data_IF_522702622709
#
_entry.id   IF_522702622709
#
_cell.length_a   1.000
_cell.length_b   1.000
_cell.length_c   1.000
_cell.angle_alpha   90.00
_cell.angle_beta   90.00
_cell.angle_gamma   90.00
#
_symmetry.space_group_name_H-M   'P 1'
#
loop_
_entity.id
_entity.type
_entity.pdbx_description
1 polymer ?
#
# COMPACT_ATOMS: atom_id res chain seq x y z
N UNK A 1 8.34 0.25 12.18
CA UNK A 1 7.23 -0.84 12.06
C UNK A 1 5.94 0.16 11.67
N UNK A 2 4.94 -0.86 11.11
CA UNK A 2 3.75 -0.32 10.94
C UNK A 2 3.00 -0.71 12.58
N UNK A 3 3.63 -1.91 13.08
CA UNK A 3 2.90 -2.54 14.49
C UNK A 3 3.29 -1.44 15.69
N UNK A 4 4.67 -0.73 15.40
CA UNK A 4 4.87 0.60 16.42
C UNK A 4 4.14 1.62 16.09
N UNK A 5 4.19 2.11 14.73
CA UNK A 5 3.20 3.12 14.96
C UNK A 5 2.08 3.10 15.12
N UNK A 6 1.27 2.06 15.56
CA UNK A 6 -0.27 1.11 15.41
C UNK A 6 -0.50 1.25 16.97
N UNK A 7 0.73 1.20 17.58
CA UNK A 7 0.78 1.47 19.68
C UNK A 7 0.60 2.44 19.94
N UNK A 8 1.72 3.85 18.96
CA UNK A 8 1.24 4.50 19.25
C UNK A 8 0.25 5.75 19.27
N UNK A 9 -0.56 5.11 18.14
CA UNK A 9 -1.77 5.89 18.16
C UNK A 9 -2.99 4.92 19.01
N UNK A 10 -3.12 4.12 18.71
CA UNK A 10 -3.87 3.45 20.14
C UNK A 10 -3.31 4.39 22.05
N UNK A 11 -2.12 4.76 21.97
CA UNK A 11 -1.74 5.38 23.57
C UNK A 11 -2.44 6.97 22.91
N UNK A 12 -2.91 6.91 22.08
CA UNK A 12 -2.76 8.49 21.41
C UNK A 12 -4.57 8.63 21.65
N UNK A 13 -4.70 7.78 20.94
CA UNK A 13 -6.20 7.26 20.73
C UNK A 13 -7.22 6.48 21.07
N UNK A 14 -7.23 6.02 22.64
CA UNK A 14 -7.67 4.95 23.23
C UNK A 14 -9.17 4.32 22.65
N UNK A 15 -9.85 5.14 22.59
CA UNK A 15 -11.32 5.27 21.98
C UNK A 15 -11.65 5.05 20.66
N UNK A 16 -10.30 4.67 20.01
CA UNK A 16 -10.63 4.56 18.22
C UNK A 16 -10.41 3.50 17.91
N UNK A 17 -11.65 2.92 17.09
CA UNK A 17 -11.19 1.84 16.02
C UNK A 17 -9.85 1.97 14.94
N UNK A 18 -9.28 1.21 14.45
CA UNK A 18 -8.42 1.66 13.45
C UNK A 18 -8.45 0.42 12.23
N UNK A 19 -8.55 0.84 11.69
CA UNK A 19 -8.13 -0.08 10.21
C UNK A 19 -6.67 0.43 9.20
N UNK A 20 -6.29 -0.49 8.99
CA UNK A 20 -4.79 -0.70 8.79
C UNK A 20 -5.18 -1.19 7.00
N UNK A 21 -4.78 -0.16 6.11
CA UNK A 21 -5.03 -0.02 4.79
C UNK A 21 -3.93 -0.94 3.99
N UNK A 22 -4.13 -1.87 3.47
CA UNK A 22 -2.84 -2.45 2.76
C UNK A 22 -3.41 -2.81 1.20
N UNK A 23 -2.83 -2.75 0.16
CA UNK A 23 -2.54 -3.59 -0.78
C UNK A 23 -2.93 -5.42 -0.91
N UNK A 24 -3.30 -5.93 -2.20
CA UNK A 24 -3.23 -7.52 -1.67
C UNK A 24 -1.76 -7.71 -2.20
N UNK A 25 -0.53 -6.92 -2.65
CA UNK A 25 0.63 -7.66 -2.42
C UNK A 25 1.54 -7.53 -0.55
N UNK A 26 1.24 -6.48 -0.47
CA UNK A 26 1.37 -6.24 0.87
C UNK A 26 0.78 -6.85 1.85
N UNK A 27 -0.52 -7.69 1.66
CA UNK A 27 -1.15 -8.40 2.63
C UNK A 27 -0.71 -9.99 2.17
N UNK A 28 -0.14 -10.21 0.71
CA UNK A 28 0.46 -11.34 0.63
C UNK A 28 2.19 -11.69 1.31
N UNK A 29 3.01 -10.50 1.55
CA UNK A 29 4.29 -10.20 2.90
C UNK A 29 3.88 -10.51 3.90
N UNK A 30 2.68 -10.03 4.25
CA UNK A 30 2.47 -9.73 6.16
C UNK A 30 3.08 -10.89 6.47
N UNK A 31 3.25 -11.86 6.30
CA UNK A 31 3.86 -13.03 7.20
C UNK A 31 5.58 -12.74 7.52
N UNK A 32 5.84 -11.97 6.73
CA UNK A 32 6.77 -11.30 7.00
C UNK A 32 7.36 -10.72 7.29
N UNK A 33 6.70 -9.55 7.76
CA UNK A 33 6.40 -8.39 8.80
C UNK A 33 6.77 -8.50 10.06
N UNK A 34 7.39 -7.68 10.85
CA UNK A 34 7.92 -7.09 11.79
C UNK A 34 6.43 -7.41 12.95
N UNK A 35 6.25 -8.37 13.34
CA UNK A 35 5.22 -9.27 14.39
C UNK A 35 3.84 -8.43 14.28
N UNK A 36 3.33 -9.31 12.79
CA UNK A 36 2.17 -9.20 11.75
C UNK A 36 0.69 -9.76 12.93
N UNK A 37 1.10 -10.38 13.92
CA UNK A 37 -0.21 -11.24 14.73
C UNK A 37 -0.11 -10.18 15.47
N UNK A 38 0.77 -9.20 16.06
CA UNK A 38 0.52 -7.98 17.10
C UNK A 38 -0.45 -7.07 16.11
N UNK A 39 0.26 -6.75 14.89
CA UNK A 39 -0.83 -5.64 14.08
C UNK A 39 -2.21 -6.20 13.80
N UNK A 40 -2.42 -7.39 13.74
CA UNK A 40 -3.70 -7.81 13.57
C UNK A 40 -4.78 -8.15 14.73
N UNK A 41 -4.02 -7.63 15.77
CA UNK A 41 -4.07 -7.56 17.31
C UNK A 41 -5.12 -5.51 17.56
N UNK A 42 -4.03 -4.90 16.94
CA UNK A 42 -3.94 -3.31 16.89
C UNK A 42 -5.03 -3.00 15.94
N UNK A 43 -4.78 -3.69 15.20
CA UNK A 43 -6.31 -3.09 13.84
C UNK A 43 -6.43 -4.33 13.00
N UNK A 44 -8.12 -3.61 12.16
CA UNK A 44 -8.40 -4.18 11.61
C UNK A 44 -7.84 -4.47 9.99
N UNK A 45 -8.11 -5.12 9.48
CA UNK A 45 -7.44 -4.85 7.77
C UNK A 45 -8.34 -4.66 6.40
N UNK A 46 -7.80 -3.78 5.91
CA UNK A 46 -8.75 -3.33 4.55
C UNK A 46 -7.97 -3.26 3.64
N UNK A 47 -7.77 -4.41 2.84
CA UNK A 47 -7.71 -4.78 1.65
C UNK A 47 -7.69 -4.95 -0.03
N UNK A 48 -6.84 -3.74 -0.45
CA UNK A 48 -7.29 -4.17 -1.87
C UNK A 48 -6.80 -5.00 -2.66
N UNK A 49 -7.54 -5.15 -3.59
CA UNK A 49 -7.18 -6.03 -4.41
C UNK A 49 -6.57 -5.62 -5.79
N UNK A 50 -5.55 -6.08 -6.25
CA UNK A 50 -4.57 -5.98 -7.53
C UNK A 50 -5.19 -6.48 -8.81
N UNK A 51 -4.90 -6.06 -9.92
CA UNK A 51 -5.20 -7.21 -10.86
C UNK A 51 -4.00 -8.16 -11.28
N UNK A 52 -2.83 -7.90 -11.05
CA UNK A 52 -1.97 -8.85 -11.03
C UNK A 52 -1.66 -9.93 -9.67
N UNK A 53 -2.47 -9.68 -9.11
CA UNK A 53 -2.06 -10.32 -7.34
C UNK A 53 -2.83 -11.58 -6.91
N UNK A 54 -2.48 -13.07 -7.06
CA UNK A 54 -3.11 -13.87 -6.78
C UNK A 54 -2.88 -14.15 -5.30
N UNK A 55 -4.02 -14.26 -4.49
CA UNK A 55 -3.80 -14.41 -2.55
C UNK A 55 -4.58 -15.82 -2.70
N UNK A 56 -3.34 -16.35 -2.02
CA UNK A 56 -3.95 -17.90 -1.69
C UNK A 56 -4.65 -17.92 0.02
N UNK A 57 -6.06 -17.56 0.36
CA UNK A 57 -6.37 -16.46 1.68
C UNK A 57 -5.90 -18.29 2.54
N UNK A 58 -6.20 -19.40 2.06
CA UNK A 58 -6.19 -20.77 2.79
C UNK A 58 -4.71 -20.70 3.56
N UNK A 59 -3.86 -20.57 2.69
CA UNK A 59 -2.06 -20.59 3.21
C UNK A 59 -1.86 -19.64 3.93
N UNK A 60 -2.35 -18.02 3.90
CA UNK A 60 -1.79 -16.68 4.81
C UNK A 60 -2.92 -17.44 6.11
N UNK A 61 -4.08 -18.11 6.16
CA UNK A 61 -4.41 -18.05 7.50
C UNK A 61 -3.68 -19.31 8.15
N UNK A 62 -3.39 -19.63 7.85
CA UNK A 62 -2.13 -21.07 7.95
C UNK A 62 -1.03 -20.77 8.65
N UNK A 63 -0.60 -19.40 8.23
CA UNK A 63 0.65 -18.65 8.48
C UNK A 63 0.56 -17.51 9.66
N UNK A 64 -0.84 -17.30 9.41
CA UNK A 64 -1.23 -16.08 10.50
C UNK A 64 -2.42 -16.59 11.05
N UNK A 65 -3.20 -17.38 11.82
CA UNK A 65 -4.27 -17.17 12.55
C UNK A 65 -5.27 -16.40 12.60
N UNK A 66 -6.17 -16.09 12.50
CA UNK A 66 -7.22 -15.28 12.42
C UNK A 66 -7.29 -14.23 11.41
N UNK A 67 -6.38 -14.45 10.34
CA UNK A 67 -6.12 -13.24 8.90
C UNK A 67 -7.21 -13.40 7.99
N UNK A 68 -8.10 -14.16 7.89
CA UNK A 68 -9.49 -14.27 7.44
C UNK A 68 -10.57 -13.45 7.98
N UNK A 69 -10.35 -13.37 9.18
CA UNK A 69 -11.63 -12.77 10.18
C UNK A 69 -11.41 -11.01 10.64
N UNK A 70 -9.84 -10.75 10.57
CA UNK A 70 -9.50 -9.31 10.38
C UNK A 70 -9.23 -8.77 9.23
N UNK A 71 -9.12 -9.57 8.09
CA UNK A 71 -9.11 -8.67 6.77
C UNK A 71 -10.43 -8.41 5.92
N UNK A 72 -10.62 -7.15 5.56
CA UNK A 72 -11.90 -7.07 4.79
C UNK A 72 -11.64 -6.46 3.52
N UNK A 73 -11.85 -7.36 2.23
CA UNK A 73 -11.52 -7.04 0.88
C UNK A 73 -11.97 -5.49 0.57
N UNK A 74 -11.86 -4.35 0.19
CA UNK A 74 -12.31 -3.53 -0.28
C UNK A 74 -12.55 -3.61 -1.83
N UNK A 75 -13.69 -3.23 -2.23
CA UNK A 75 -14.52 -3.16 -3.46
C UNK A 75 -13.57 -2.03 -3.75
N UNK A 76 -13.08 -1.33 -5.12
CA UNK A 76 -12.66 -0.21 -5.68
C UNK A 76 -12.10 -0.82 -6.58
N UNK A 77 -12.35 0.32 -7.97
CA UNK A 77 -11.48 -0.05 -9.09
C UNK A 77 -10.14 -0.56 -9.30
N UNK A 78 -10.20 -1.10 -9.98
CA UNK A 78 -9.23 -1.81 -10.22
C UNK A 78 -8.22 -0.95 -11.56
N UNK A 79 -7.65 -0.47 -10.87
CA UNK A 79 -6.31 0.82 -11.92
C UNK A 79 -4.72 0.13 -11.81
N UNK A 80 -4.95 -0.33 -13.11
CA UNK A 80 -3.07 -0.70 -13.26
C UNK A 80 -1.99 0.17 -13.37
N UNK A 81 -2.08 0.51 -11.84
CA UNK A 81 -1.05 1.69 -11.85
C UNK A 81 0.15 1.65 -10.66
N UNK A 82 1.47 1.78 -11.16
CA UNK A 82 2.13 1.50 -10.08
C UNK A 82 3.71 2.22 -10.12
N UNK A 83 4.25 2.88 -8.97
CA UNK A 83 5.38 3.68 -9.09
C UNK A 83 6.55 3.43 -10.36
N UNK A 84 6.52 2.00 -10.51
CA UNK A 84 7.54 1.49 -11.73
C UNK A 84 6.89 1.65 -13.18
N UNK A 85 5.42 2.00 -13.21
CA UNK A 85 5.02 2.16 -14.42
C UNK A 85 5.12 3.60 -14.45
N UNK A 86 5.25 4.75 -13.61
CA UNK A 86 4.64 6.12 -13.76
C UNK A 86 6.45 6.31 -14.14
N UNK A 87 7.20 5.70 -13.21
CA UNK A 87 8.94 5.46 -13.35
C UNK A 87 9.58 5.92 -15.06
N UNK A 88 8.90 4.38 -15.15
CA UNK A 88 9.41 4.32 -16.68
C UNK A 88 8.60 4.56 -17.70
N UNK A 89 7.08 5.45 -17.65
CA UNK A 89 7.02 5.97 -18.31
C UNK A 89 7.63 7.67 -18.39
N UNK A 90 7.61 8.08 -17.24
CA UNK A 90 8.64 8.81 -17.26
C UNK A 90 10.24 9.20 -18.33
N UNK A 91 10.98 7.93 -17.69
CA UNK A 91 12.39 7.40 -18.33
C UNK A 91 12.09 7.61 -19.73
N UNK A 92 10.90 7.04 -20.20
CA UNK A 92 10.29 6.51 -21.73
C UNK A 92 10.19 8.19 -22.52
N UNK A 93 10.36 9.24 -21.83
CA UNK A 93 9.65 10.78 -22.43
C UNK A 93 8.13 10.53 -22.22
N UNK A 94 6.76 10.12 -21.13
CA UNK A 94 5.96 10.06 -21.19
C UNK A 94 5.53 11.28 -20.00
N UNK A 95 4.60 12.02 -20.25
CA UNK A 95 3.99 12.83 -19.31
C UNK A 95 2.99 12.18 -18.34
N UNK A 96 3.84 12.08 -16.87
CA UNK A 96 2.78 11.13 -15.79
C UNK A 96 1.29 12.18 -15.40
N UNK A 97 0.86 13.18 -16.20
CA UNK A 97 0.01 14.09 -15.95
C UNK A 97 -1.50 13.28 -15.65
N UNK A 98 -2.38 13.61 -14.69
CA UNK A 98 -3.26 12.91 -14.11
C UNK A 98 -3.07 11.29 -13.48
N UNK A 99 -1.48 10.90 -13.24
CA UNK A 99 -1.31 10.12 -12.80
C UNK A 99 -0.70 10.31 -11.25
N UNK A 100 0.12 11.60 -11.15
CA UNK A 100 0.49 12.32 -10.03
C UNK A 100 0.00 13.48 -9.98
N UNK A 101 0.07 13.37 -8.64
CA UNK A 101 -0.47 14.98 -8.15
C UNK A 101 0.57 16.38 -8.64
N UNK A 102 0.08 17.10 -8.63
CA UNK A 102 1.14 18.38 -9.24
C UNK A 102 2.15 18.87 -8.35
N UNK A 103 1.96 19.14 -7.06
CA UNK A 103 3.14 19.23 -5.90
C UNK A 103 4.07 18.11 -5.98
N UNK A 104 3.39 16.69 -6.08
CA UNK A 104 4.82 16.01 -6.46
C UNK A 104 5.31 15.83 -7.62
N UNK A 105 4.96 16.14 -8.87
CA UNK A 105 5.35 16.36 -9.90
C UNK A 105 6.06 17.74 -10.04
N UNK A 106 5.98 18.55 -9.12
CA UNK A 106 6.98 20.12 -8.55
C UNK A 106 7.95 19.31 -8.31
N UNK A 107 8.24 18.39 -7.71
CA UNK A 107 9.57 17.69 -7.17
C UNK A 107 10.35 17.31 -7.83
N UNK A 108 9.55 16.58 -9.05
CA UNK A 108 10.56 15.52 -9.99
C UNK A 108 10.93 16.34 -10.81
N UNK A 109 10.51 17.67 -11.05
CA UNK A 109 10.99 18.57 -11.97
C UNK A 109 12.21 19.46 -11.62
N UNK A 110 11.67 19.69 -10.01
CA UNK A 110 12.70 20.85 -9.26
C UNK A 110 14.26 19.69 -9.38
N UNK A 111 13.90 18.47 -9.14
CA UNK A 111 15.03 18.14 -8.85
C UNK A 111 15.47 16.90 -9.77
N UNK A 112 14.78 17.17 -11.18
CA UNK A 112 15.25 16.47 -12.13
C UNK A 112 15.49 14.80 -11.92
N UNK A 113 14.07 14.60 -11.35
CA UNK A 113 14.41 12.80 -10.89
C UNK A 113 13.88 11.75 -12.17
N UNK A 114 14.47 10.79 -12.35
CA UNK A 114 14.10 9.82 -13.01
C UNK A 114 14.30 10.21 -14.82
N UNK A 115 15.19 10.96 -14.83
CA UNK A 115 15.70 11.43 -16.17
C UNK A 115 14.79 12.66 -16.76
N UNK A 116 13.78 12.97 -15.70
CA UNK A 116 12.78 13.92 -15.99
C UNK A 116 13.57 15.44 -17.33
N UNK A 117 12.72 15.35 -17.98
CA UNK A 117 13.57 16.52 -18.87
C UNK A 117 11.92 17.23 -19.39
N UNK A 118 11.54 18.63 -18.89
CA UNK A 118 10.82 19.22 -19.48
C UNK A 118 10.53 19.72 -21.03
N UNK A 119 9.21 18.18 -21.76
CA UNK A 119 9.62 18.55 -23.05
C UNK A 119 8.53 19.78 -22.95
N UNK A 120 8.37 20.29 -24.10
CA UNK A 120 7.58 21.57 -24.09
C UNK A 120 6.00 20.45 -25.01
#
# INVERSE_FOLDING_TARGET
YSVDMLKILHEQYPDSEWIFLLGADSLRDLPRWHQPLELMHLARLGVFARPDVTIEMTDLEASLPGLTAAATWIDSPLIDLSSSVIVDGIMKGFSPRYLVPEAAMAVVQQRKLYGYEQTI
#
